data_IF_278445333830
#
_entry.id   IF_278445333830
#
_cell.length_a   1.000
_cell.length_b   1.000
_cell.length_c   1.000
_cell.angle_alpha   90.00
_cell.angle_beta   90.00
_cell.angle_gamma   90.00
#
_symmetry.space_group_name_H-M   'P 1'
#
loop_
_entity.id
_entity.type
_entity.pdbx_description
1 polymer ?
#
# COMPACT_ATOMS: atom_id res chain seq x y z
N UNK A 1 9.91 -15.44 -74.48
CA UNK A 1 8.28 -14.51 -73.71
C UNK A 1 8.80 -15.79 -72.36
N UNK A 2 9.20 -14.48 -71.84
CA UNK A 2 9.31 -14.98 -70.21
C UNK A 2 8.27 -14.21 -69.18
N UNK A 3 7.64 -14.62 -68.60
CA UNK A 3 6.93 -13.99 -66.77
C UNK A 3 7.35 -14.65 -65.86
N UNK A 4 8.29 -14.04 -64.86
CA UNK A 4 8.27 -13.94 -63.78
C UNK A 4 7.50 -13.53 -63.04
N UNK A 5 7.02 -14.31 -62.50
CA UNK A 5 5.47 -13.63 -61.19
C UNK A 5 6.39 -13.22 -59.66
N UNK A 6 7.10 -12.62 -59.19
CA UNK A 6 7.89 -12.52 -58.29
C UNK A 6 6.36 -12.31 -56.90
N UNK A 7 6.72 -13.30 -56.20
CA UNK A 7 5.38 -13.54 -54.74
C UNK A 7 6.39 -12.44 -53.65
N UNK A 8 5.99 -11.76 -53.07
CA UNK A 8 5.83 -10.00 -52.59
C UNK A 8 5.22 -11.43 -51.15
N UNK A 9 5.98 -12.21 -50.27
CA UNK A 9 6.12 -12.38 -48.51
C UNK A 9 6.06 -10.76 -47.74
N UNK A 10 4.88 -10.52 -47.82
CA UNK A 10 4.56 -9.61 -46.06
C UNK A 10 4.58 -10.61 -44.87
N UNK A 11 6.20 -9.87 -44.46
CA UNK A 11 6.54 -10.45 -43.18
C UNK A 11 6.14 -8.99 -41.95
N UNK A 12 4.89 -9.49 -41.51
CA UNK A 12 3.81 -8.50 -40.78
C UNK A 12 4.83 -8.85 -39.20
N UNK A 13 6.02 -7.97 -38.97
CA UNK A 13 6.36 -8.46 -37.82
C UNK A 13 5.43 -7.68 -36.37
N UNK A 14 5.06 -8.59 -35.26
CA UNK A 14 4.59 -8.14 -34.34
C UNK A 14 5.40 -7.51 -33.18
N UNK A 15 5.20 -6.23 -33.31
CA UNK A 15 5.84 -5.28 -32.69
C UNK A 15 4.68 -5.48 -30.95
N UNK A 16 5.24 -6.80 -30.07
CA UNK A 16 4.68 -6.36 -28.65
C UNK A 16 5.41 -5.26 -27.92
N UNK A 17 4.65 -4.21 -27.47
CA UNK A 17 4.50 -3.25 -26.86
C UNK A 17 4.66 -3.70 -25.00
N UNK A 18 6.05 -4.22 -25.29
CA UNK A 18 6.54 -4.68 -23.72
C UNK A 18 6.35 -3.28 -22.98
N UNK A 19 5.06 -3.08 -22.57
CA UNK A 19 4.85 -2.19 -21.05
C UNK A 19 5.91 -2.35 -19.79
N UNK A 20 7.06 -1.81 -19.41
CA UNK A 20 7.80 -2.18 -18.72
C UNK A 20 6.91 -1.24 -17.45
N UNK A 21 6.56 -2.07 -16.62
CA UNK A 21 5.87 -1.55 -15.64
C UNK A 21 6.98 -1.16 -14.44
N UNK A 22 7.00 -0.14 -14.25
CA UNK A 22 8.28 -0.08 -12.77
C UNK A 22 7.60 0.23 -11.81
N UNK A 23 8.33 -0.88 -10.83
CA UNK A 23 7.75 -1.23 -9.85
C UNK A 23 8.71 0.42 -8.75
N UNK A 24 7.55 0.97 -8.27
CA UNK A 24 8.44 1.69 -6.94
C UNK A 24 8.14 1.06 -5.54
N UNK A 25 9.25 1.43 -4.79
CA UNK A 25 9.64 1.37 -3.74
C UNK A 25 8.29 2.26 -2.64
N UNK A 26 8.35 1.04 -1.92
CA UNK A 26 7.46 1.50 -0.44
C UNK A 26 7.95 0.72 0.60
N UNK A 27 7.13 1.06 1.71
CA UNK A 27 6.79 0.40 2.80
C UNK A 27 5.97 -0.19 3.54
N UNK A 28 5.64 -1.19 4.13
CA UNK A 28 4.25 -1.66 4.64
C UNK A 28 4.38 -2.11 6.30
N UNK A 29 3.04 -1.66 7.08
CA UNK A 29 3.34 -2.48 8.08
C UNK A 29 1.69 -3.33 8.08
N UNK A 30 1.48 -3.88 9.41
CA UNK A 30 0.27 -5.11 9.52
C UNK A 30 -0.64 -4.55 10.09
N UNK A 31 -1.75 -4.60 9.63
CA UNK A 31 -3.27 -4.23 10.28
C UNK A 31 -4.81 -5.54 10.20
N UNK A 32 -5.36 -5.39 11.27
CA UNK A 32 -6.44 -6.80 11.47
C UNK A 32 -7.43 -6.04 10.85
N UNK A 33 -7.74 -6.17 9.49
CA UNK A 33 -9.08 -5.54 9.23
C UNK A 33 -10.14 -5.81 10.12
N UNK A 34 -10.38 -6.93 10.43
CA UNK A 34 -11.73 -7.75 10.86
C UNK A 34 -11.79 -7.09 12.36
N UNK A 35 -10.85 -6.12 13.02
CA UNK A 35 -11.30 -5.69 14.21
C UNK A 35 -11.48 -4.12 14.14
N UNK A 36 -11.72 -3.76 13.27
CA UNK A 36 -12.25 -2.26 12.65
C UNK A 36 -13.54 -2.59 12.90
N UNK A 37 -14.47 -1.33 12.78
CA UNK A 37 -15.80 -1.06 12.33
C UNK A 37 -16.11 -0.68 11.20
N UNK A 38 -15.33 0.11 10.54
CA UNK A 38 -15.10 -0.17 8.99
C UNK A 38 -14.06 0.92 8.68
N UNK A 39 -14.03 1.28 6.97
CA UNK A 39 -12.80 1.26 6.35
C UNK A 39 -13.53 2.95 5.14
N UNK A 40 -12.20 3.71 5.21
CA UNK A 40 -12.33 5.39 4.92
C UNK A 40 -12.88 4.41 3.01
N UNK A 41 -12.45 3.95 2.76
CA UNK A 41 -13.37 3.45 1.00
C UNK A 41 -14.49 3.23 1.52
N UNK A 42 -15.86 3.59 0.65
CA UNK A 42 -17.16 3.63 0.59
C UNK A 42 -17.65 2.48 -0.11
N UNK A 43 -18.04 1.24 0.35
CA UNK A 43 -18.16 0.10 -0.21
C UNK A 43 -17.65 -0.69 -0.43
N UNK A 44 -16.72 -0.79 0.67
CA UNK A 44 -15.90 -1.91 0.97
C UNK A 44 -16.17 -2.32 2.21
N UNK A 45 -15.63 -3.41 2.64
CA UNK A 45 -16.06 -3.95 4.14
C UNK A 45 -14.57 -4.12 5.12
N UNK A 46 -14.46 -3.71 6.27
CA UNK A 46 -13.17 -4.29 7.25
C UNK A 46 -12.97 -5.60 7.43
N UNK A 47 -12.48 -6.16 6.15
CA UNK A 47 -11.86 -7.51 6.01
C UNK A 47 -10.48 -7.92 5.56
N UNK A 48 -9.64 -8.75 5.61
CA UNK A 48 -8.42 -9.13 5.63
C UNK A 48 -8.50 -9.43 3.85
N UNK A 49 -9.39 -10.29 3.45
CA UNK A 49 -9.66 -10.49 1.94
C UNK A 49 -10.44 -9.40 1.47
N UNK A 50 -10.30 -9.26 -0.73
CA UNK A 50 -10.72 -8.72 -0.87
C UNK A 50 -11.12 -9.72 -2.30
N UNK A 51 -10.94 -10.58 -2.19
CA UNK A 51 -11.08 -11.90 -3.26
C UNK A 51 -10.04 -12.81 -3.24
N UNK A 52 -10.06 -13.28 -4.46
CA UNK A 52 -9.20 -14.42 -4.63
C UNK A 52 -8.11 -14.30 -4.17
N UNK A 53 -6.92 -14.24 -3.72
CA UNK A 53 -5.81 -13.88 -3.48
C UNK A 53 -5.47 -12.15 -3.51
N UNK A 54 -6.30 -11.87 -3.30
CA UNK A 54 -6.41 -10.42 -2.86
C UNK A 54 -6.24 -9.84 -1.32
N UNK A 55 -5.96 -9.41 -0.85
CA UNK A 55 -5.52 -8.89 0.59
C UNK A 55 -5.96 -7.43 0.48
N UNK A 56 -6.51 -6.91 1.76
CA UNK A 56 -6.89 -5.60 1.92
C UNK A 56 -5.67 -4.92 2.24
N UNK A 57 -5.91 -3.63 1.90
CA UNK A 57 -4.37 -2.69 2.52
C UNK A 57 -5.16 -1.27 2.68
N UNK A 58 -4.17 -0.41 3.16
CA UNK A 58 -5.01 1.13 3.04
C UNK A 58 -3.72 1.69 2.78
N UNK A 59 -3.70 2.92 2.05
CA UNK A 59 -2.68 3.42 1.28
C UNK A 59 -1.99 5.00 2.11
N UNK A 60 -1.27 5.33 2.44
CA UNK A 60 -0.93 6.55 3.13
C UNK A 60 -1.39 7.58 2.12
N UNK A 61 -1.98 8.98 2.89
CA UNK A 61 -2.63 9.99 1.87
C UNK A 61 -1.38 11.02 1.72
N UNK A 62 0.01 10.78 1.58
CA UNK A 62 1.27 11.13 1.53
C UNK A 62 1.86 10.51 0.76
N UNK A 63 1.52 9.50 0.26
CA UNK A 63 1.96 8.37 -0.86
C UNK A 63 2.12 9.04 -2.60
N UNK A 64 3.53 9.01 -3.33
CA UNK A 64 3.40 9.23 -4.10
C UNK A 64 1.95 8.73 -5.32
N UNK A 65 1.64 7.26 -4.66
CA UNK A 65 0.67 6.76 -5.94
C UNK A 65 -0.83 6.83 -5.36
N UNK A 66 -0.56 8.06 -4.24
CA UNK A 66 -1.80 8.58 -3.36
C UNK A 66 -2.96 9.14 -4.87
N UNK A 67 -4.48 8.72 -5.40
CA UNK A 67 -5.06 9.66 -6.31
C UNK A 67 -6.28 10.52 -5.50
N UNK A 68 -5.92 11.25 -5.60
CA UNK A 68 -7.53 12.11 -4.99
C UNK A 68 -6.21 13.62 -3.96
N UNK A 69 -7.47 13.97 -3.20
CA UNK A 69 -7.13 15.25 -2.25
C UNK A 69 -6.54 14.63 -0.73
N UNK A 70 -5.66 14.94 0.02
CA UNK A 70 -5.13 14.47 0.67
C UNK A 70 -6.59 14.25 2.06
N UNK A 71 -6.87 13.56 2.62
CA UNK A 71 -7.46 13.42 3.87
C UNK A 71 -7.25 14.96 4.73
N UNK A 72 -8.39 14.75 5.04
CA UNK A 72 -9.24 16.38 5.66
C UNK A 72 -9.17 16.73 7.27
N UNK A 73 -7.99 16.81 7.82
CA UNK A 73 -7.18 16.75 9.28
C UNK A 73 -6.30 17.72 9.45
N UNK A 74 -6.21 17.96 10.76
CA UNK A 74 -5.11 18.42 11.49
C UNK A 74 -4.38 17.88 12.27
N UNK A 75 -3.32 17.90 13.09
CA UNK A 75 -2.67 17.56 14.05
C UNK A 75 -3.09 17.39 15.03
N UNK A 76 -2.97 17.34 16.37
CA UNK A 76 -3.59 17.97 17.66
C UNK A 76 -3.21 16.93 18.54
N UNK A 77 -1.62 17.53 19.58
CA UNK A 77 -1.35 16.37 20.32
C UNK A 77 -2.77 16.81 21.80
N UNK A 78 -3.37 17.04 22.16
CA UNK A 78 -4.54 16.94 23.16
C UNK A 78 -5.00 15.72 22.87
N UNK A 79 -5.28 14.94 21.48
CA UNK A 79 -5.96 13.67 21.23
C UNK A 79 -4.76 12.63 21.26
N UNK A 80 -3.59 12.80 22.20
CA UNK A 80 -2.56 11.98 22.51
C UNK A 80 -2.13 11.89 23.93
N UNK A 81 -1.96 10.53 23.97
CA UNK A 81 -1.77 9.91 25.61
C UNK A 81 -0.53 10.13 26.15
N UNK A 82 0.54 11.11 24.95
CA UNK A 82 1.78 11.02 25.37
C UNK A 82 2.99 9.82 25.39
N UNK A 83 2.40 8.42 25.06
CA UNK A 83 2.83 6.81 24.92
C UNK A 83 2.53 6.51 23.98
N UNK A 84 2.17 7.22 22.47
CA UNK A 84 2.42 6.35 21.19
C UNK A 84 0.02 6.25 20.84
N UNK A 85 -0.61 6.51 21.66
CA UNK A 85 -1.77 5.81 21.24
C UNK A 85 -2.26 7.43 21.49
N UNK A 86 -3.75 7.20 20.99
CA UNK A 86 -4.74 8.22 21.39
C UNK A 86 -5.76 7.99 22.12
N UNK A 87 -6.13 9.69 22.63
CA UNK A 87 -7.32 9.50 23.56
C UNK A 87 -8.71 9.29 22.99
N UNK A 88 -8.51 9.65 21.63
CA UNK A 88 -9.71 10.08 20.86
C UNK A 88 -9.26 9.78 19.63
N UNK A 89 -9.81 8.56 18.89
CA UNK A 89 -8.68 7.96 17.49
C UNK A 89 -9.67 8.17 16.38
N UNK A 90 -10.97 9.55 17.18
CA UNK A 90 -11.75 9.51 15.72
C UNK A 90 -10.98 10.27 14.85
N UNK A 91 -11.04 9.51 13.53
CA UNK A 91 -10.29 9.71 12.02
C UNK A 91 -11.07 11.01 10.86
N UNK A 92 -10.24 11.53 10.11
CA UNK A 92 -10.10 12.70 9.58
C UNK A 92 -11.65 12.06 8.56
N UNK A 93 -12.00 13.22 8.13
CA UNK A 93 -12.58 12.48 6.41
C UNK A 93 -12.09 12.52 5.53
N UNK A 94 -12.13 11.59 4.24
CA UNK A 94 -10.93 11.21 3.46
C UNK A 94 -12.16 11.14 2.19
N UNK A 95 -12.55 12.65 1.64
CA UNK A 95 -14.09 12.55 0.88
C UNK A 95 -13.74 12.23 -0.37
N UNK A 96 -12.31 12.10 -1.53
CA UNK A 96 -11.68 12.45 -2.51
C UNK A 96 -10.51 10.96 -2.77
N UNK A 97 -10.50 9.60 -2.02
CA UNK A 97 -10.23 8.74 -2.55
C UNK A 97 -9.84 8.13 -3.67
N UNK A 98 -9.73 8.65 -4.83
CA UNK A 98 -9.97 8.17 -5.65
C UNK A 98 -8.87 6.75 -5.82
N UNK A 99 -8.15 6.68 -4.98
CA UNK A 99 -7.30 5.23 -4.80
C UNK A 99 -8.06 3.42 -4.57
N UNK A 100 -9.26 4.63 -4.00
CA UNK A 100 -10.26 3.04 -3.46
C UNK A 100 -10.41 2.39 -4.55
N UNK A 101 -10.48 0.83 -3.89
CA UNK A 101 -10.31 -0.37 -5.40
C UNK A 101 -9.45 -0.31 -6.18
N UNK A 102 -8.35 0.28 -6.19
CA UNK A 102 -7.22 -0.15 -7.27
C UNK A 102 -6.09 -1.25 -6.15
N UNK A 103 -6.04 -1.99 -7.48
CA UNK A 103 -4.63 -2.88 -7.06
C UNK A 103 -3.90 -3.15 -7.08
N UNK A 104 -2.82 -3.46 -6.55
CA UNK A 104 -1.42 -3.53 -6.56
C UNK A 104 -1.09 -4.61 -6.43
N UNK A 105 0.36 -5.17 -7.00
CA UNK A 105 1.27 -6.27 -6.95
C UNK A 105 2.24 -5.47 -5.83
N UNK A 106 2.59 -6.70 -4.73
CA UNK A 106 3.54 -5.90 -3.79
C UNK A 106 4.22 -7.37 -4.10
N UNK A 107 5.68 -6.90 -3.28
CA UNK A 107 6.65 -7.63 -3.29
C UNK A 107 7.65 -7.38 -2.03
N UNK A 108 7.87 -8.25 -1.09
CA UNK A 108 9.07 -8.07 -0.04
C UNK A 108 10.52 -7.93 -0.76
N UNK A 109 11.25 -6.96 -0.39
CA UNK A 109 12.49 -6.79 -0.70
C UNK A 109 13.88 -6.60 0.28
N UNK A 110 13.18 -6.58 1.73
CA UNK A 110 13.70 -6.88 3.01
C UNK A 110 13.17 -6.53 4.04
N UNK A 111 13.87 -6.56 5.26
CA UNK A 111 13.25 -5.64 7.02
C UNK A 111 13.10 -4.37 6.56
N UNK A 112 12.28 -3.42 7.34
CA UNK A 112 12.35 -2.33 7.42
C UNK A 112 13.42 -1.54 8.27
N UNK A 113 13.62 -2.38 9.29
CA UNK A 113 14.42 -2.10 10.50
C UNK A 113 15.63 -2.83 10.80
N UNK A 114 16.15 -3.64 9.77
CA UNK A 114 17.07 -4.30 9.80
C UNK A 114 17.22 -5.23 10.35
N UNK A 115 16.18 -6.46 10.36
CA UNK A 115 15.78 -7.38 11.33
C UNK A 115 16.99 -8.75 10.39
N UNK A 116 17.53 -9.13 11.02
CA UNK A 116 18.81 -10.36 10.02
C UNK A 116 18.05 -11.69 10.12
N UNK A 117 17.28 -12.13 11.04
CA UNK A 117 16.63 -13.52 11.39
C UNK A 117 15.09 -13.40 10.64
N UNK A 118 15.27 -14.30 9.41
CA UNK A 118 13.83 -14.64 8.30
C UNK A 118 14.48 -13.75 6.79
N UNK A 119 13.43 -13.71 5.59
CA UNK A 119 13.43 -13.74 4.49
C UNK A 119 12.28 -13.34 3.87
N UNK A 120 12.36 -12.40 3.09
CA UNK A 120 11.73 -12.52 1.81
C UNK A 120 11.22 -13.80 1.27
N UNK A 121 9.66 -14.02 0.86
CA UNK A 121 9.71 -15.73 0.31
C UNK A 121 9.89 -15.41 -1.12
N UNK A 122 10.16 -14.66 -2.16
CA UNK A 122 10.28 -14.05 -2.84
C UNK A 122 8.66 -13.88 -3.81
N UNK A 123 8.01 -14.46 -3.20
CA UNK A 123 6.37 -14.49 -3.92
C UNK A 123 5.87 -12.92 -4.06
N UNK A 124 5.05 -12.43 -5.10
CA UNK A 124 4.13 -11.12 -5.06
C UNK A 124 2.80 -11.56 -4.70
N UNK A 125 2.35 -10.58 -3.76
CA UNK A 125 0.71 -10.87 -3.16
C UNK A 125 -0.11 -9.65 -4.21
N UNK A 126 -1.37 -9.71 -4.41
CA UNK A 126 -2.18 -8.74 -4.76
C UNK A 126 -2.98 -8.27 -3.57
N UNK A 127 -2.92 -6.85 -3.64
CA UNK A 127 -3.59 -5.83 -2.68
C UNK A 127 -4.28 -5.24 -3.10
N UNK A 128 -5.55 -4.80 -2.69
CA UNK A 128 -6.62 -3.87 -2.85
C UNK A 128 -6.47 -2.99 -2.21
N UNK A 129 -6.62 -1.87 -2.38
CA UNK A 129 -6.79 -0.35 -1.61
C UNK A 129 -8.31 -0.03 -1.41
N UNK A 130 -8.79 -0.33 -0.01
CA UNK A 130 -9.85 -0.41 1.03
C UNK A 130 -10.10 0.82 1.37
N UNK A 131 -9.15 1.45 2.24
CA UNK A 131 -9.39 1.99 3.36
C UNK A 131 -7.97 3.44 3.09
N UNK A 132 -7.96 4.09 3.79
CA UNK A 132 -6.91 5.49 3.74
C UNK A 132 -5.83 5.06 4.89
N UNK A 133 -4.83 5.94 4.87
CA UNK A 133 -4.04 5.70 5.94
C UNK A 133 -3.36 7.37 6.33
N UNK A 134 -4.10 8.08 7.13
CA UNK A 134 -4.04 9.10 7.27
C UNK A 134 -2.69 10.07 7.93
N UNK A 135 -2.00 10.91 7.37
CA UNK A 135 -1.01 11.71 8.42
C UNK A 135 -1.65 12.57 9.50
N UNK A 136 -2.95 12.72 9.42
CA UNK A 136 -3.58 13.36 10.37
C UNK A 136 -4.80 12.23 11.09
N UNK A 137 -5.22 11.47 10.93
CA UNK A 137 -5.32 10.46 11.69
C UNK A 137 -4.95 10.50 13.45
N UNK A 138 -5.35 10.36 14.32
CA UNK A 138 -4.68 10.31 15.64
C UNK A 138 -4.10 8.66 16.25
N UNK A 139 -4.85 8.06 15.55
CA UNK A 139 -4.07 6.87 15.78
C UNK A 139 -2.96 6.25 14.74
N UNK A 140 -2.27 7.30 13.72
CA UNK A 140 -1.42 7.73 12.90
C UNK A 140 -0.03 8.47 13.90
N UNK A 141 -0.40 9.92 13.97
CA UNK A 141 0.61 10.89 14.15
C UNK A 141 0.30 10.73 16.26
N UNK A 142 -0.21 10.56 16.72
CA UNK A 142 0.21 9.97 18.09
C UNK A 142 1.17 8.90 18.07
N UNK A 143 1.59 8.17 17.38
CA UNK A 143 2.54 6.94 17.45
C UNK A 143 4.21 7.43 17.23
N UNK A 144 4.31 8.40 16.80
CA UNK A 144 5.62 9.48 16.02
C UNK A 144 5.99 10.25 17.66
N UNK A 145 7.44 9.92 17.57
CA UNK A 145 8.17 10.69 18.25
C UNK A 145 7.92 12.38 18.94
N UNK A 146 7.43 13.28 18.17
CA UNK A 146 6.86 14.04 18.41
C UNK A 146 5.53 14.11 19.35
N UNK A 147 4.46 13.46 19.72
CA UNK A 147 3.28 12.60 20.32
C UNK A 147 3.51 11.89 21.49
N UNK A 148 4.91 11.82 21.48
CA UNK A 148 5.55 10.95 23.03
C UNK A 148 5.40 9.60 22.53
N UNK A 149 5.39 8.97 20.74
CA UNK A 149 5.36 7.57 20.24
C UNK A 149 6.90 7.11 20.01
N UNK A 150 6.95 6.17 19.52
CA UNK A 150 8.49 5.56 19.33
C UNK A 150 8.22 5.40 17.75
N UNK A 151 7.24 5.04 16.85
CA UNK A 151 7.48 4.68 15.60
C UNK A 151 7.96 5.69 14.64
N UNK A 152 8.82 5.47 13.82
CA UNK A 152 9.31 6.19 12.46
C UNK A 152 7.75 6.99 11.83
N UNK A 153 8.05 7.83 10.88
CA UNK A 153 7.32 8.78 10.47
C UNK A 153 6.75 7.65 9.19
N UNK A 154 7.85 6.95 8.82
CA UNK A 154 7.55 6.11 7.31
C UNK A 154 6.70 4.77 7.59
N UNK A 155 6.55 4.62 9.32
CA UNK A 155 5.44 3.16 9.35
C UNK A 155 4.32 3.90 9.69
N UNK A 156 3.86 5.05 10.23
CA UNK A 156 2.77 5.84 10.98
C UNK A 156 2.08 6.27 9.73
N UNK A 157 2.78 6.23 8.30
CA UNK A 157 1.70 7.28 7.39
C UNK A 157 1.75 8.71 7.24
N UNK A 158 3.16 9.27 7.80
CA UNK A 158 3.61 10.61 8.72
C UNK A 158 4.50 10.94 7.71
N UNK A 159 5.37 9.96 6.92
CA UNK A 159 6.54 10.53 5.89
C UNK A 159 5.86 11.08 4.45
N UNK A 160 6.08 12.05 4.31
CA UNK A 160 6.19 12.75 2.86
C UNK A 160 6.57 12.10 1.65
N UNK A 161 5.90 11.53 0.83
CA UNK A 161 6.73 11.08 -0.16
C UNK A 161 7.26 9.08 -0.02
N UNK A 162 6.68 8.60 0.76
CA UNK A 162 6.91 7.24 1.08
C UNK A 162 5.19 6.58 0.75
N UNK A 163 5.41 5.63 -0.60
CA UNK A 163 4.62 4.78 -0.64
C UNK A 163 4.18 3.78 0.44
N UNK A 164 3.81 4.20 1.51
CA UNK A 164 3.11 3.41 2.93
C UNK A 164 1.84 2.89 3.04
N UNK A 165 2.05 1.08 2.61
CA UNK A 165 0.96 0.32 2.50
C UNK A 165 0.74 -0.35 3.80
N UNK A 166 -0.37 -0.01 4.56
CA UNK A 166 -1.01 -0.64 5.96
C UNK A 166 -1.95 -2.42 5.59
N UNK A 167 -0.82 -3.31 5.38
CA UNK A 167 -1.75 -4.62 4.62
C UNK A 167 -2.41 -5.50 5.64
N UNK A 168 -3.38 -6.42 5.19
CA UNK A 168 -3.94 -7.11 6.09
C UNK A 168 -2.83 -7.88 6.52
N UNK A 169 -3.29 -8.59 7.79
CA UNK A 169 -1.93 -9.20 8.55
C UNK A 169 -1.84 -10.64 7.84
N UNK A 170 -2.53 -11.05 7.51
CA UNK A 170 -2.69 -12.56 7.10
C UNK A 170 -2.04 -12.39 5.70
N UNK A 171 -1.54 -11.69 5.05
CA UNK A 171 -0.60 -11.56 3.36
C UNK A 171 0.81 -11.59 4.00
N UNK A 172 1.30 -11.71 5.37
CA UNK A 172 2.56 -11.32 6.02
C UNK A 172 3.13 -12.83 5.45
N UNK A 173 2.74 -13.76 6.40
CA UNK A 173 4.01 -14.95 5.71
C UNK A 173 3.52 -15.69 4.18
N UNK A 174 2.55 -14.81 3.48
CA UNK A 174 3.14 -14.70 2.13
C UNK A 174 4.72 -14.18 1.52
N UNK A 175 4.48 -13.23 2.31
CA UNK A 175 5.75 -11.82 1.88
C UNK A 175 6.80 -11.91 2.45
N UNK A 176 7.02 -12.97 3.82
CA UNK A 176 7.82 -12.83 4.48
C UNK A 176 7.70 -13.48 5.79
N UNK A 177 8.78 -14.27 6.12
CA UNK A 177 9.18 -14.94 7.62
C UNK A 177 9.69 -13.48 9.09
N UNK A 178 10.00 -12.57 8.43
CA UNK A 178 10.01 -11.55 9.14
C UNK A 178 9.23 -10.96 10.14
N UNK A 179 9.59 -10.74 11.64
CA UNK A 179 8.34 -10.01 12.50
C UNK A 179 8.20 -8.68 12.66
N UNK A 180 9.46 -8.22 11.75
CA UNK A 180 8.99 -6.55 11.37
C UNK A 180 8.41 -5.68 9.96
N UNK A 181 8.48 -4.97 10.38
CA UNK A 181 7.84 -4.13 8.54
C UNK A 181 9.20 -4.56 8.23
N UNK A 182 7.83 -4.56 6.25
CA UNK A 182 8.68 -4.67 5.03
C UNK A 182 9.09 -2.92 4.69
N UNK A 183 10.51 -3.40 4.15
CA UNK A 183 10.82 -2.53 2.50
C UNK A 183 10.23 -3.69 1.40
N UNK A 184 9.51 -3.07 0.70
CA UNK A 184 8.69 -3.51 -0.49
C UNK A 184 8.23 -2.83 -1.74
N UNK A 185 8.42 -3.62 -3.13
CA UNK A 185 8.73 -2.97 -4.35
C UNK A 185 6.99 -3.30 -4.80
N UNK A 186 6.63 -2.18 -5.25
CA UNK A 186 4.80 -1.76 -5.26
C UNK A 186 4.11 -1.62 -6.76
N UNK A 187 3.52 -2.34 -7.62
CA UNK A 187 3.35 -2.26 -8.74
C UNK A 187 1.86 -1.97 -9.39
N UNK A 188 1.52 -1.09 -10.07
CA UNK A 188 -0.04 -0.96 -10.27
C UNK A 188 -0.07 -2.31 -11.02
N UNK A 189 -1.77 -2.91 -10.50
CA UNK A 189 -2.58 -4.03 -11.57
C UNK A 189 -3.43 -4.13 -11.37
N UNK A 190 -4.54 -4.65 -12.38
CA UNK A 190 -5.67 -4.81 -12.21
C UNK A 190 -6.32 -5.52 -11.22
N UNK A 191 -7.39 -5.28 -10.68
CA UNK A 191 -8.18 -6.32 -10.33
C UNK A 191 -9.08 -7.21 -11.06
#
# INVERSE_FOLDING_TARGET
>A
MFKLAATSILLIGLLTKLTVVNAVSGVTTFNDYTTQSGVACAGFHPTNSQGTNTFASAMSDLSPLWTGAKCQGSKDASKCNGRGACTNCAGPACPSEQVCGHCFNVKCTGSLDGETSGSCSGKTIKVKIVDACPSTHPANYCKIAVFGGNVPDREACEASGVNALDIATTARSTLSSFKGNLNIDIETTSC
#
